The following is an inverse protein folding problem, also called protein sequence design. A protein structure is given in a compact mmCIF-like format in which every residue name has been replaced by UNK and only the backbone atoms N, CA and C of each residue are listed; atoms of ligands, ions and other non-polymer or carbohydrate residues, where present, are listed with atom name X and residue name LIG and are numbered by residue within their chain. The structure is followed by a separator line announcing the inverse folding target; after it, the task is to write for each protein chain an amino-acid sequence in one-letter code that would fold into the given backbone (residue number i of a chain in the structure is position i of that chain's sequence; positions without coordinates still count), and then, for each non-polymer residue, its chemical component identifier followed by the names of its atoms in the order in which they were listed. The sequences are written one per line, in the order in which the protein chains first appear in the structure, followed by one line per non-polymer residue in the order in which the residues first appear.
data_IF_222906717954
#
_entry.id   IF_222906717954
#
_cell.length_a   1.000
_cell.length_b   1.000
_cell.length_c   1.000
_cell.angle_alpha   90.00
_cell.angle_beta   90.00
_cell.angle_gamma   90.00
#
_symmetry.space_group_name_H-M   'P 1'
#
loop_
_entity.id
_entity.type
_entity.pdbx_description
1 polymer ?
#
# COMPACT_ATOMS: atom_id res chain seq x y z
N UNK A 1 -26.13 -1.40 -4.29
CA UNK A 1 -25.07 -2.04 -3.53
C UNK A 1 -24.03 -1.90 -4.89
N UNK A 2 -22.58 -1.63 -4.09
CA UNK A 2 -21.37 -1.50 -5.35
C UNK A 2 -20.78 -2.97 -5.48
N UNK A 3 -20.36 -3.06 -6.00
CA UNK A 3 -19.46 -4.06 -6.93
C UNK A 3 -18.02 -4.61 -6.05
N UNK A 4 -17.67 -3.30 -5.60
CA UNK A 4 -16.23 -3.24 -4.72
C UNK A 4 -16.06 -3.59 -3.71
N UNK A 5 -14.80 -3.48 -3.00
CA UNK A 5 -14.32 -3.62 -2.04
C UNK A 5 -13.51 -2.54 -1.10
N UNK A 6 -13.90 -2.35 0.04
CA UNK A 6 -13.43 -0.96 1.12
C UNK A 6 -12.20 -1.34 1.63
N UNK A 7 -11.08 -0.60 2.46
CA UNK A 7 -10.14 -1.00 3.05
C UNK A 7 -10.78 -0.51 4.29
N UNK A 8 -11.07 -0.76 5.55
CA UNK A 8 -11.63 -0.71 6.78
C UNK A 8 -10.07 0.13 7.04
N UNK A 9 -9.11 -1.07 7.22
CA UNK A 9 -7.75 -0.64 8.45
C UNK A 9 -6.94 -1.22 7.75
N UNK A 10 -5.40 -0.98 8.47
CA UNK A 10 -4.74 -1.32 8.51
C UNK A 10 -3.79 -1.49 9.37
N UNK A 11 -3.12 -2.78 9.66
CA UNK A 11 -2.06 -2.69 11.00
C UNK A 11 -0.77 -3.33 10.01
N UNK A 12 0.13 -2.50 10.39
CA UNK A 12 1.48 -2.42 9.90
C UNK A 12 2.48 -2.77 10.74
N UNK A 13 3.69 -3.83 11.13
CA UNK A 13 4.29 -4.04 12.20
C UNK A 13 5.87 -4.04 11.29
N UNK A 14 7.01 -3.25 12.41
CA UNK A 14 7.79 -3.54 11.47
C UNK A 14 8.97 -3.24 13.11
N UNK A 15 10.45 -4.39 12.36
CA UNK A 15 11.39 -4.69 13.17
C UNK A 15 12.80 -3.81 12.20
N UNK A 16 12.83 -3.04 13.31
CA UNK A 16 14.17 -1.98 12.65
C UNK A 16 15.03 -2.59 13.80
N UNK A 17 15.47 -3.65 14.76
CA UNK A 17 16.28 -3.78 15.59
C UNK A 17 16.23 -2.53 16.63
N UNK A 18 17.93 -1.46 17.05
CA UNK A 18 17.36 -0.08 17.01
C UNK A 18 16.38 0.73 16.24
N UNK A 19 15.35 1.78 17.07
CA UNK A 19 14.56 2.74 16.41
C UNK A 19 15.42 4.10 16.97
N UNK A 20 16.06 4.74 15.87
CA UNK A 20 16.27 5.97 15.87
C UNK A 20 15.44 7.09 16.36
N UNK A 21 14.43 7.16 15.47
CA UNK A 21 13.07 8.15 15.34
C UNK A 21 11.62 7.29 15.35
N UNK A 22 10.96 7.14 16.35
CA UNK A 22 9.99 6.56 16.03
C UNK A 22 8.75 6.54 15.55
N UNK A 23 8.77 8.50 15.28
CA UNK A 23 7.62 9.55 14.60
C UNK A 23 8.01 9.19 13.18
N UNK A 24 9.00 9.21 12.59
CA UNK A 24 10.04 9.59 11.72
C UNK A 24 9.91 8.16 10.79
N UNK A 25 9.89 6.91 11.69
CA UNK A 25 9.81 5.66 11.26
C UNK A 25 8.09 5.57 11.04
N UNK A 26 7.01 5.99 11.80
CA UNK A 26 5.78 5.53 11.58
C UNK A 26 5.60 6.36 10.51
N UNK A 27 5.81 7.46 10.36
CA UNK A 27 5.91 8.36 9.08
C UNK A 27 6.38 7.76 7.87
N UNK A 28 7.04 7.07 7.91
CA UNK A 28 7.47 6.10 6.60
C UNK A 28 6.56 4.79 6.62
N UNK A 29 6.37 4.38 7.51
CA UNK A 29 5.52 3.49 6.84
C UNK A 29 3.81 4.03 6.59
N UNK A 30 3.57 4.38 6.60
CA UNK A 30 2.03 5.71 6.15
C UNK A 30 2.53 5.77 5.31
N UNK A 31 3.91 6.39 4.95
CA UNK A 31 3.92 6.78 3.19
C UNK A 31 4.28 5.92 2.59
N UNK A 32 4.98 4.38 3.40
CA UNK A 32 4.54 3.16 2.56
C UNK A 32 3.38 2.61 1.61
N UNK A 33 2.36 2.78 2.59
CA UNK A 33 1.23 2.40 2.84
C UNK A 33 0.36 3.48 1.43
N UNK A 34 0.48 4.77 1.60
CA UNK A 34 0.02 5.47 0.28
C UNK A 34 0.22 5.19 -1.08
N UNK A 35 1.91 4.55 -0.82
CA UNK A 35 2.77 3.74 -2.51
C UNK A 35 2.29 2.82 -2.88
N UNK A 36 2.33 1.93 -1.97
CA UNK A 36 1.59 0.38 -1.91
C UNK A 36 0.03 0.41 -2.88
N UNK A 37 -0.26 0.96 -2.22
CA UNK A 37 -1.73 1.02 -2.04
C UNK A 37 -2.71 1.61 -3.90
N UNK A 38 -1.57 2.82 -3.70
CA UNK A 38 -1.55 3.44 -5.26
C UNK A 38 -0.93 2.49 -6.26
N UNK A 39 -0.01 2.03 -5.80
CA UNK A 39 0.94 0.53 -6.79
C UNK A 39 -0.27 -0.58 -6.86
N UNK A 40 -0.89 -1.00 -5.97
CA UNK A 40 -2.10 -1.91 -6.23
C UNK A 40 -3.41 -1.75 -7.03
N UNK A 41 -3.95 -0.91 -6.63
CA UNK A 41 -5.15 -0.39 -7.16
C UNK A 41 -5.28 1.17 -7.72
N UNK A 42 -4.96 1.59 -8.26
CA UNK A 42 -4.32 2.98 -9.19
C UNK A 42 -4.58 2.34 -10.96
N UNK A 43 -4.50 3.43 -11.51
CA UNK A 43 -4.39 2.84 -13.32
C UNK A 43 -3.15 2.70 -14.41
N UNK A 44 -1.91 3.06 -13.04
CA UNK A 44 -0.81 3.43 -13.45
C UNK A 44 -0.47 3.93 -14.29
N UNK A 45 1.19 3.63 -15.14
CA UNK A 45 2.06 4.68 -16.43
C UNK A 45 1.06 3.30 -17.78
N UNK A 46 0.62 3.53 -19.03
CA UNK A 46 0.43 2.86 -19.64
C UNK A 46 1.10 3.28 -21.32
N UNK A 47 1.88 2.94 -21.73
CA UNK A 47 2.30 3.12 -23.08
C UNK A 47 1.54 3.03 -24.49
N UNK A 48 1.74 3.87 -25.25
CA UNK A 48 0.93 3.38 -26.81
C UNK A 48 2.03 4.20 -27.79
N UNK A 49 2.73 3.43 -28.87
CA UNK A 49 3.62 3.92 -30.27
C UNK A 49 4.84 4.49 -29.13
N UNK A 50 5.02 3.80 -27.99
CA UNK A 50 6.38 4.05 -27.47
C UNK A 50 5.78 5.47 -26.29
N UNK A 51 4.67 5.96 -26.29
CA UNK A 51 4.53 7.27 -25.56
C UNK A 51 3.45 7.34 -24.42
N UNK A 52 4.05 7.87 -23.39
CA UNK A 52 3.17 7.24 -21.76
C UNK A 52 1.75 8.37 -22.47
N UNK A 53 0.86 7.77 -21.95
CA UNK A 53 -0.46 7.89 -22.03
C UNK A 53 -0.74 9.09 -21.06
N UNK A 54 -0.35 9.08 -19.72
CA UNK A 54 -0.80 9.79 -18.41
C UNK A 54 0.38 10.68 -18.50
N UNK A 55 -0.31 11.73 -18.19
CA UNK A 55 0.63 13.19 -18.51
C UNK A 55 1.05 13.92 -16.78
N UNK A 56 -0.11 13.77 -15.48
CA UNK A 56 -0.06 13.94 -14.71
C UNK A 56 -1.19 13.11 -13.83
N UNK A 57 -1.35 13.77 -12.40
CA UNK A 57 -2.33 12.96 -11.68
C UNK A 57 -3.53 13.42 -11.63
N UNK A 58 -4.22 14.06 -12.89
CA UNK A 58 -5.43 14.01 -13.45
C UNK A 58 -5.87 12.76 -14.48
N UNK A 59 -4.63 12.20 -15.13
CA UNK A 59 -5.03 10.84 -15.74
C UNK A 59 -3.98 9.79 -15.22
N UNK A 60 -3.36 9.86 -14.24
CA UNK A 60 -2.26 9.06 -13.31
C UNK A 60 -2.69 9.36 -11.74
N UNK A 61 -3.89 8.72 -11.32
CA UNK A 61 -4.53 9.40 -9.84
C UNK A 61 -3.20 8.43 -8.57
N UNK A 62 -2.94 9.21 -7.84
CA UNK A 62 -2.54 8.54 -6.77
C UNK A 62 -3.91 8.66 -5.70
N UNK A 63 -3.98 7.47 -4.72
CA UNK A 63 -4.79 7.26 -3.36
C UNK A 63 -5.10 8.58 -2.87
N UNK A 64 -6.22 9.32 -2.96
CA UNK A 64 -6.44 10.51 -1.85
C UNK A 64 -6.83 10.73 -0.51
N UNK A 65 -6.32 11.29 0.10
CA UNK A 65 -6.86 11.41 1.59
C UNK A 65 -8.39 10.98 2.29
N UNK A 66 -9.62 11.20 1.53
CA UNK A 66 -10.49 10.13 2.10
C UNK A 66 -10.38 8.56 1.42
N UNK A 67 -9.43 8.18 0.57
CA UNK A 67 -9.49 6.72 -0.31
C UNK A 67 -8.32 6.14 0.98
N UNK A 68 -8.01 6.50 1.97
CA UNK A 68 -6.79 5.92 2.88
C UNK A 68 -7.40 5.27 3.95
N UNK A 69 -7.25 4.20 4.07
CA UNK A 69 -7.68 3.88 5.30
C UNK A 69 -7.05 4.36 6.42
N UNK A 70 -7.23 3.61 7.81
CA UNK A 70 -6.78 4.29 8.66
C UNK A 70 -5.55 3.05 9.06
N UNK A 71 -4.29 3.65 8.87
CA UNK A 71 -2.98 2.92 8.97
C UNK A 71 -2.56 2.75 11.06
N UNK A 72 -2.42 1.79 11.45
CA UNK A 72 -1.95 1.50 12.86
C UNK A 72 -0.63 0.89 12.33
N UNK A 73 0.19 1.58 12.83
CA UNK A 73 2.05 1.05 12.86
C UNK A 73 2.68 0.50 14.13
N UNK A 74 2.66 -0.46 14.37
CA UNK A 74 3.60 -1.04 15.75
C UNK A 74 5.17 -1.23 15.24
N UNK A 75 6.15 -0.78 16.30
CA UNK A 75 7.26 -0.64 16.08
C UNK A 75 8.05 -1.70 16.72
N UNK A 76 8.56 -2.74 16.45
CA UNK A 76 9.01 -3.80 17.65
C UNK A 76 10.92 -2.97 17.80
N UNK A 77 11.04 -2.73 19.18
CA UNK A 77 11.79 -1.60 19.52
C UNK A 77 12.62 -2.65 20.06
N UNK A 78 12.51 -4.02 20.44
CA UNK A 78 13.37 -4.50 21.36
C UNK A 78 14.32 -5.74 20.62
N UNK A 79 14.56 -5.04 19.14
CA UNK A 79 15.19 -6.14 18.24
C UNK A 79 16.96 -5.84 18.21
N UNK A 80 17.10 -5.47 19.05
CA UNK A 80 19.02 -5.98 19.42
C UNK A 80 19.85 -4.53 18.75
N UNK A 81 21.23 -4.60 19.34
CA UNK A 81 22.12 -3.58 18.84
C UNK A 81 22.09 -2.80 17.80
N UNK A 82 21.58 -3.33 16.07
CA UNK A 82 21.61 -3.06 14.89
C UNK A 82 20.65 -1.78 14.47
N UNK A 83 21.46 -1.04 13.88
CA UNK A 83 20.21 -0.13 12.92
C UNK A 83 20.12 -0.38 11.77
N UNK A 84 18.87 -0.86 11.42
CA UNK A 84 18.48 -0.98 9.86
C UNK A 84 17.60 -0.10 8.99
N UNK A 85 17.48 -0.34 7.84
CA UNK A 85 16.84 0.43 6.78
C UNK A 85 15.59 -0.03 7.13
N UNK A 86 14.06 1.57 7.03
CA UNK A 86 13.15 1.89 7.35
C UNK A 86 12.49 2.09 5.97
N UNK A 87 12.93 3.02 4.97
CA UNK A 87 12.75 3.53 3.78
C UNK A 87 11.81 2.50 3.22
N UNK A 88 12.18 1.19 2.61
CA UNK A 88 11.74 0.52 1.77
C UNK A 88 10.85 -0.75 2.35
N UNK A 89 11.06 -1.51 3.33
CA UNK A 89 10.72 -2.53 3.85
C UNK A 89 9.00 -2.26 3.97
N UNK A 90 8.61 -0.97 4.38
CA UNK A 90 7.24 -1.13 4.75
C UNK A 90 6.32 -1.11 3.28
N UNK A 91 6.87 -0.74 2.01
CA UNK A 91 5.94 -1.23 1.08
C UNK A 91 5.62 -2.71 0.26
N UNK A 92 6.74 -3.21 0.15
CA UNK A 92 6.10 -4.90 -0.40
C UNK A 92 5.13 -5.61 0.08
N UNK A 93 4.87 -5.73 1.45
CA UNK A 93 4.02 -6.61 2.39
C UNK A 93 2.49 -5.95 1.92
N UNK A 94 2.56 -4.60 1.50
CA UNK A 94 0.91 -4.35 1.63
C UNK A 94 0.25 -4.96 0.19
N UNK A 95 0.51 -4.85 -1.03
CA UNK A 95 0.03 -5.86 -2.22
C UNK A 95 -0.98 -7.20 -1.94
N UNK A 96 0.08 -7.83 -1.26
CA UNK A 96 -0.40 -8.97 -0.91
C UNK A 96 -1.35 -9.51 -0.02
N UNK A 97 -1.29 -8.47 1.35
CA UNK A 97 -1.98 -8.54 2.29
C UNK A 97 -3.30 -7.99 1.61
N UNK A 98 -3.55 -6.63 0.89
CA UNK A 98 -4.59 -6.67 -0.03
C UNK A 98 -5.27 -7.30 -0.29
N UNK A 99 -4.27 -8.32 -1.29
CA UNK A 99 -4.90 -9.36 -2.13
C UNK A 99 -5.56 -10.81 -1.36
N UNK A 100 -4.82 -10.83 -0.37
CA UNK A 100 -5.44 -12.02 0.53
C UNK A 100 -6.39 -11.75 1.54
N UNK A 101 -6.80 -10.49 1.54
CA UNK A 101 -7.95 -10.05 2.22
C UNK A 101 -9.11 -10.19 1.47
N UNK A 102 -9.13 -9.48 0.04
CA UNK A 102 -9.86 -9.86 -0.89
C UNK A 102 -10.26 -10.82 -0.96
N UNK A 103 -9.54 -11.67 -1.05
CA UNK A 103 -9.54 -13.31 -1.30
C UNK A 103 -10.35 -13.94 0.19
N UNK A 104 -10.30 -13.25 1.34
CA UNK A 104 -10.72 -13.84 2.04
C UNK A 104 -12.29 -13.33 2.04
N UNK A 105 -12.30 -12.45 1.25
CA UNK A 105 -13.66 -11.72 1.88
C UNK A 105 -14.65 -11.80 0.40
N UNK A 106 -13.95 -12.03 -0.64
CA UNK A 106 -14.93 -12.60 -1.58
C UNK A 106 -14.87 -13.94 -2.77
N UNK A 107 -13.78 -14.73 -1.88
CA UNK A 107 -13.07 -16.03 -2.38
C UNK A 107 -12.61 -15.52 -4.52
N UNK A 108 -12.40 -14.33 -4.55
CA UNK A 108 -11.88 -14.04 -6.17
C UNK A 108 -10.59 -13.53 -5.74
N UNK A 109 -9.53 -14.34 -6.84
CA UNK A 109 -7.71 -14.74 -6.06
C UNK A 109 -7.50 -13.54 -7.05
N UNK A 110 -6.88 -12.25 -7.08
CA UNK A 110 -6.12 -11.33 -7.66
C UNK A 110 -5.00 -11.79 -7.78
N UNK A 111 -4.50 -11.56 -9.18
CA UNK A 111 -3.03 -12.61 -9.91
C UNK A 111 -1.99 -11.27 -10.62
N UNK A 112 -2.88 -10.26 -10.91
CA UNK A 112 -2.15 -9.08 -11.67
C UNK A 112 -2.87 -7.68 -11.18
N UNK A 113 -1.65 -7.16 -10.71
CA UNK A 113 -1.64 -5.86 -10.30
C UNK A 113 -1.38 -4.88 -11.64
N UNK A 114 -1.80 -3.20 -11.60
CA UNK A 114 -2.79 -2.70 -10.60
C UNK A 114 -4.29 -3.53 -11.05
N UNK A 115 -4.90 -3.48 -10.11
CA UNK A 115 -6.75 -3.93 -10.53
C UNK A 115 -7.50 -2.53 -9.67
N UNK A 116 -8.76 -2.75 -10.32
CA UNK A 116 -9.41 -1.53 -9.73
C UNK A 116 -10.44 -2.28 -8.59
N UNK A 117 -10.23 -1.83 -7.18
CA UNK A 117 -10.66 -1.96 -6.43
C UNK A 117 -12.13 -1.72 -6.03
N UNK A 118 -13.04 -0.83 -6.88
CA UNK A 118 -14.14 -0.94 -7.11
C UNK A 118 -15.23 -1.85 -7.91
N UNK A 119 -14.08 -2.67 -8.82
CA UNK A 119 -14.99 -3.55 -9.55
C UNK A 119 -14.44 -5.04 -9.64
N UNK A 120 -14.15 -5.39 -8.06
CA UNK A 120 -14.05 -6.78 -7.92
C UNK A 120 -15.25 -7.85 -8.11
N UNK A 121 -16.13 -7.16 -7.45
CA UNK A 121 -17.23 -8.76 -7.87
C UNK A 121 -18.23 -8.65 -8.53
#
# INVERSE_FOLDING_TARGET
KGTGVKIEKVYAVIDLGTVVNPDNTRAQVEGAAVMALTAAIKGGISFDKGQTQQSNFHNNPLVRINEMPKVEVHILANGGNTIKGVGEPGLPPFAPALCNAIFAATGKRIRRLPFDINKIV
#
